data_IF_816448471432
#
_entry.id   IF_816448471432
#
_cell.length_a   1.000
_cell.length_b   1.000
_cell.length_c   1.000
_cell.angle_alpha   90.00
_cell.angle_beta   90.00
_cell.angle_gamma   90.00
#
_symmetry.space_group_name_H-M   'P 1'
#
loop_
_entity.id
_entity.type
_entity.pdbx_description
1 polymer ?
#
# COMPACT_ATOMS: atom_id res chain seq x y z
N UNK A 1 -29.10 6.70 -12.49
CA UNK A 1 -27.88 7.33 -12.62
C UNK A 1 -27.48 7.16 -14.33
N UNK A 2 -28.02 6.00 -15.09
CA UNK A 2 -28.17 5.22 -16.16
C UNK A 2 -28.58 6.69 -17.43
N UNK A 3 -29.89 7.47 -17.00
CA UNK A 3 -30.11 8.59 -17.64
C UNK A 3 -29.69 9.89 -17.01
N UNK A 4 -28.39 10.17 -15.96
CA UNK A 4 -28.14 11.41 -15.65
C UNK A 4 -28.95 11.91 -14.99
N UNK A 5 -30.03 11.05 -13.95
CA UNK A 5 -31.35 11.93 -13.30
C UNK A 5 -30.99 11.54 -11.85
N UNK A 6 -31.05 12.03 -10.65
CA UNK A 6 -31.59 12.30 -9.51
C UNK A 6 -32.55 13.06 -9.28
N UNK A 7 -33.14 12.28 -7.65
CA UNK A 7 -34.47 12.90 -7.70
C UNK A 7 -34.34 12.80 -5.76
N UNK A 8 -34.63 13.54 -5.01
CA UNK A 8 -35.15 13.83 -3.84
C UNK A 8 -35.96 12.39 -3.13
N UNK A 9 -36.98 12.57 -4.13
CA UNK A 9 -38.12 11.57 -4.18
C UNK A 9 -38.68 11.27 -5.21
N UNK A 10 -39.54 9.86 -5.01
CA UNK A 10 -40.00 9.50 -6.46
C UNK A 10 -41.33 10.55 -6.97
N UNK A 11 -41.40 11.42 -6.62
CA UNK A 11 -42.50 13.00 -6.81
C UNK A 11 -41.82 13.90 -7.41
N UNK A 12 -40.50 13.62 -7.26
CA UNK A 12 -39.39 15.11 -8.01
C UNK A 12 -39.51 14.61 -9.18
N UNK A 13 -39.49 16.10 -10.14
CA UNK A 13 -39.66 16.37 -10.90
C UNK A 13 -38.18 16.53 -11.60
N UNK A 14 -37.02 16.73 -10.85
CA UNK A 14 -35.99 17.06 -11.28
C UNK A 14 -35.45 15.88 -13.05
N UNK A 15 -34.67 16.64 -13.56
CA UNK A 15 -34.05 16.21 -15.01
C UNK A 15 -32.62 15.84 -14.92
N UNK A 16 -31.86 16.37 -14.04
CA UNK A 16 -30.48 16.34 -13.55
C UNK A 16 -29.70 16.06 -12.44
N UNK A 17 -28.50 15.89 -12.41
CA UNK A 17 -28.05 15.31 -11.47
C UNK A 17 -27.88 16.26 -9.96
N UNK A 18 -28.22 17.48 -10.08
CA UNK A 18 -28.03 18.89 -9.25
C UNK A 18 -28.49 17.92 -8.11
N UNK A 19 -29.73 16.80 -7.62
CA UNK A 19 -29.85 16.52 -6.43
C UNK A 19 -29.03 15.67 -5.14
N UNK A 20 -28.37 15.03 -6.87
CA UNK A 20 -27.10 14.05 -5.94
C UNK A 20 -25.83 14.94 -5.67
N UNK A 21 -25.64 16.14 -6.42
CA UNK A 21 -24.43 17.14 -6.03
C UNK A 21 -24.66 17.67 -4.83
N UNK A 22 -26.04 18.37 -4.51
CA UNK A 22 -26.21 18.70 -3.39
C UNK A 22 -26.46 18.16 -2.23
N UNK A 23 -26.64 16.51 -1.97
CA UNK A 23 -26.26 15.99 -1.25
C UNK A 23 -25.03 15.77 -0.86
N UNK A 24 -24.67 15.74 -1.92
CA UNK A 24 -22.32 15.44 -1.72
C UNK A 24 -21.95 16.84 -1.05
N UNK A 25 -22.16 17.88 -1.45
CA UNK A 25 -21.91 19.26 -0.88
C UNK A 25 -22.40 19.48 0.20
N UNK A 26 -23.53 18.76 0.87
CA UNK A 26 -24.13 18.91 2.18
C UNK A 26 -23.39 17.79 3.09
N UNK A 27 -23.33 16.54 3.05
CA UNK A 27 -22.84 15.70 3.86
C UNK A 27 -21.21 15.12 3.52
N UNK A 28 -20.60 16.11 2.26
CA UNK A 28 -18.90 15.67 2.43
C UNK A 28 -18.17 16.73 2.44
N UNK A 29 -17.54 16.56 4.05
CA UNK A 29 -16.18 17.48 3.96
C UNK A 29 -15.76 17.91 3.11
N UNK A 30 -14.92 19.20 2.89
CA UNK A 30 -13.61 19.20 2.16
C UNK A 30 -12.57 18.58 2.65
N UNK A 31 -12.06 17.94 1.98
CA UNK A 31 -10.57 17.52 2.54
C UNK A 31 -9.58 18.57 2.83
N UNK A 32 -9.41 19.58 2.31
CA UNK A 32 -9.10 20.74 2.99
C UNK A 32 -9.50 22.04 3.36
N UNK A 33 -9.06 22.72 4.58
CA UNK A 33 -9.75 24.05 5.09
C UNK A 33 -8.63 25.04 5.25
N UNK A 34 -8.93 26.38 5.49
CA UNK A 34 -7.49 27.10 5.54
C UNK A 34 -6.86 26.99 7.08
N UNK A 35 -7.67 26.51 8.49
CA UNK A 35 -7.48 25.98 9.45
C UNK A 35 -6.42 24.57 9.54
N UNK A 36 -7.06 23.84 8.62
CA UNK A 36 -6.09 22.54 8.55
C UNK A 36 -4.45 22.81 7.73
N UNK A 37 -4.74 24.11 6.92
CA UNK A 37 -3.50 24.38 6.10
C UNK A 37 -2.50 25.33 6.73
N UNK A 38 -2.70 25.94 7.82
CA UNK A 38 -2.15 26.70 8.67
C UNK A 38 -1.40 25.86 9.93
N UNK A 39 -2.25 24.55 10.14
CA UNK A 39 -1.12 23.91 10.96
C UNK A 39 0.09 23.18 10.83
N UNK A 40 0.40 22.29 11.92
CA UNK A 40 2.17 21.95 11.07
C UNK A 40 1.64 20.71 10.35
N UNK A 41 3.03 19.95 9.71
CA UNK A 41 2.64 18.95 8.61
C UNK A 41 2.30 17.80 9.50
N UNK A 42 1.08 16.95 9.04
CA UNK A 42 1.05 15.84 9.44
C UNK A 42 0.57 14.90 7.98
N UNK A 43 1.46 13.65 7.35
CA UNK A 43 1.06 12.92 6.67
C UNK A 43 1.15 11.77 7.11
N UNK A 44 -0.07 10.20 6.33
CA UNK A 44 0.15 9.27 6.82
C UNK A 44 0.15 8.51 5.51
N UNK A 45 1.04 7.86 5.35
CA UNK A 45 1.28 6.53 4.27
C UNK A 45 0.61 5.49 4.18
N UNK A 46 -0.25 5.44 3.15
CA UNK A 46 -1.34 4.11 3.02
C UNK A 46 -0.56 3.46 1.40
N UNK A 47 -0.01 3.21 1.57
CA UNK A 47 0.80 2.25 0.07
C UNK A 47 2.19 3.06 0.24
N UNK A 48 3.17 1.81 -0.26
CA UNK A 48 4.37 1.66 -0.86
C UNK A 48 5.15 2.08 -2.40
N UNK A 49 5.70 2.39 -2.80
CA UNK A 49 6.60 2.44 -4.05
C UNK A 49 7.53 2.21 -4.25
N UNK A 50 8.46 1.37 -5.11
CA UNK A 50 10.12 1.60 -5.20
C UNK A 50 10.47 1.94 -6.53
N UNK A 51 11.54 3.01 -6.89
CA UNK A 51 12.08 3.73 -7.84
C UNK A 51 13.62 3.00 -7.45
N UNK A 52 14.20 2.81 -8.78
CA UNK A 52 15.39 2.48 -8.59
C UNK A 52 16.43 3.53 -8.26
N UNK A 53 16.04 5.11 -9.13
CA UNK A 53 17.09 5.63 -8.12
C UNK A 53 16.73 6.22 -7.02
N UNK A 54 15.00 6.38 -7.01
CA UNK A 54 15.05 7.00 -5.72
C UNK A 54 14.88 6.30 -4.28
N UNK A 55 14.90 4.85 -4.45
CA UNK A 55 14.74 3.63 -3.59
C UNK A 55 13.09 3.75 -3.08
N UNK A 56 12.39 3.51 -1.93
CA UNK A 56 11.48 3.24 -1.56
C UNK A 56 10.97 4.81 -1.44
N UNK A 57 9.16 5.07 -2.06
CA UNK A 57 8.60 5.95 -1.53
C UNK A 57 7.67 5.72 -0.81
N UNK A 58 6.78 6.90 -0.19
CA UNK A 58 5.62 6.86 0.38
C UNK A 58 4.52 7.58 -0.28
N UNK A 59 3.47 6.69 -0.38
CA UNK A 59 2.20 7.38 -0.93
C UNK A 59 1.46 7.62 0.00
N UNK A 60 1.07 8.67 0.34
CA UNK A 60 0.25 9.42 2.12
C UNK A 60 -0.26 10.41 1.31
N UNK A 61 -1.37 10.76 2.73
CA UNK A 61 -2.50 11.62 2.62
C UNK A 61 -2.08 12.71 3.37
N UNK A 62 -2.00 13.85 2.54
CA UNK A 62 -1.61 15.21 3.45
C UNK A 62 -2.83 15.61 4.71
N UNK A 63 -3.21 15.51 5.90
CA UNK A 63 -3.65 16.04 6.87
C UNK A 63 -3.95 17.33 7.47
N UNK A 64 -2.71 17.69 7.63
CA UNK A 64 -2.09 19.41 7.79
C UNK A 64 -1.32 19.48 7.57
N UNK A 65 -1.43 21.11 7.55
CA UNK A 65 -0.15 21.62 6.78
C UNK A 65 0.50 21.19 5.17
N UNK A 66 1.44 21.67 4.78
CA UNK A 66 2.06 21.62 3.93
C UNK A 66 3.56 20.86 3.97
N UNK A 67 3.32 19.95 2.99
CA UNK A 67 4.91 19.49 2.60
C UNK A 67 5.84 19.83 2.15
N UNK A 68 7.16 19.78 1.74
CA UNK A 68 8.14 20.55 1.46
C UNK A 68 9.25 19.81 0.77
N UNK A 69 9.80 19.86 -0.54
CA UNK A 69 10.90 19.24 -1.04
C UNK A 69 11.85 19.95 -0.08
N UNK A 70 12.93 18.92 0.36
CA UNK A 70 14.17 19.22 0.92
C UNK A 70 13.93 19.72 2.28
N UNK A 71 12.52 19.88 2.77
CA UNK A 71 12.25 19.60 4.64
C UNK A 71 12.74 18.42 5.41
N UNK A 72 13.28 18.63 6.69
CA UNK A 72 13.19 17.89 7.35
C UNK A 72 12.01 17.73 8.16
N UNK A 73 12.15 16.45 8.42
CA UNK A 73 10.37 15.88 8.95
C UNK A 73 11.05 14.90 9.95
N UNK A 74 9.83 14.62 11.20
CA UNK A 74 9.93 13.22 12.09
C UNK A 74 9.22 12.30 11.31
N UNK A 75 9.73 11.25 11.75
CA UNK A 75 8.58 9.86 10.93
C UNK A 75 8.38 8.98 12.59
N UNK A 76 7.37 9.20 12.60
CA UNK A 76 6.69 8.34 14.44
C UNK A 76 6.29 7.34 13.68
N UNK A 77 6.26 5.93 15.16
CA UNK A 77 5.82 4.36 14.97
C UNK A 77 4.73 5.14 15.92
N UNK A 78 3.17 3.65 15.71
CA UNK A 78 2.70 4.02 16.83
C UNK A 78 3.16 3.29 18.43
N UNK A 79 4.63 2.74 18.16
CA UNK A 79 5.23 2.03 19.39
C UNK A 79 5.88 3.62 20.39
N UNK A 80 5.47 4.53 19.88
CA UNK A 80 6.49 5.92 19.84
C UNK A 80 7.76 6.44 19.54
N UNK A 81 8.79 5.22 19.06
CA UNK A 81 9.82 5.11 18.25
C UNK A 81 9.55 6.52 17.08
N UNK A 82 11.13 7.37 17.26
CA UNK A 82 10.80 8.33 16.42
C UNK A 82 12.08 8.46 15.40
N UNK A 83 12.22 9.17 14.55
CA UNK A 83 13.55 9.36 13.45
C UNK A 83 13.37 10.65 12.76
N UNK A 84 14.14 11.11 12.67
CA UNK A 84 14.11 12.61 11.72
C UNK A 84 14.53 11.50 10.15
N UNK A 85 13.83 12.36 8.62
CA UNK A 85 14.65 12.14 7.60
C UNK A 85 14.37 13.46 7.23
N UNK A 86 15.08 13.57 5.90
CA UNK A 86 14.65 14.75 4.57
C UNK A 86 13.87 14.26 3.61
N UNK A 87 12.71 14.73 3.50
CA UNK A 87 12.60 14.53 1.81
C UNK A 87 12.63 15.39 1.14
N UNK A 88 13.18 14.29 -0.41
CA UNK A 88 14.06 14.72 -1.26
C UNK A 88 13.11 14.78 -2.23
N UNK A 89 11.98 14.71 -2.43
CA UNK A 89 11.62 14.60 -3.56
C UNK A 89 10.02 14.38 -3.26
N UNK A 90 8.87 15.74 -3.62
CA UNK A 90 7.37 15.33 -3.45
C UNK A 90 6.64 15.53 -4.72
N UNK A 91 6.12 14.50 -5.16
CA UNK A 91 5.01 14.28 -6.07
C UNK A 91 3.64 14.36 -5.82
N UNK A 92 2.73 14.81 -6.71
CA UNK A 92 1.75 14.75 -6.93
C UNK A 92 1.08 14.02 -8.03
N UNK A 93 -0.52 13.42 -8.17
CA UNK A 93 -1.06 12.57 -9.27
C UNK A 93 -1.70 13.47 -9.93
N UNK A 94 -1.91 13.64 -11.68
CA UNK A 94 -2.77 14.24 -12.43
C UNK A 94 -3.37 12.58 -13.19
N UNK A 95 -4.16 12.61 -12.96
CA UNK A 95 -4.62 11.36 -13.60
C UNK A 95 -4.01 9.64 -12.86
N UNK A 96 -3.27 9.34 -14.00
CA UNK A 96 -2.37 8.08 -13.64
C UNK A 96 -1.22 8.59 -13.63
N UNK A 97 -0.51 10.02 -14.17
CA UNK A 97 1.11 10.25 -14.15
C UNK A 97 1.44 10.94 -13.00
N UNK A 98 2.41 10.74 -12.30
CA UNK A 98 2.96 11.57 -11.11
C UNK A 98 3.56 12.72 -11.65
N UNK A 99 3.48 14.07 -11.14
CA UNK A 99 4.15 15.27 -11.55
C UNK A 99 4.80 15.92 -9.99
N UNK A 100 6.17 15.73 -10.13
CA UNK A 100 7.10 16.53 -9.63
C UNK A 100 6.89 17.41 -8.88
N UNK A 101 6.43 18.31 -7.83
CA UNK A 101 6.44 19.51 -7.20
C UNK A 101 7.27 19.72 -5.98
N UNK A 102 7.20 21.29 -5.87
CA UNK A 102 8.23 21.62 -4.62
C UNK A 102 7.41 21.90 -3.66
N UNK A 103 6.19 21.96 -3.17
CA UNK A 103 5.30 21.39 -2.23
C UNK A 103 3.74 20.74 -2.25
N UNK A 104 2.74 20.31 -1.69
CA UNK A 104 1.92 19.73 -1.82
C UNK A 104 0.75 20.14 -0.28
N UNK A 105 -0.24 20.53 0.02
CA UNK A 105 -1.24 20.66 0.57
C UNK A 105 -2.22 19.67 1.43
N UNK A 106 -2.95 20.35 2.34
CA UNK A 106 -3.85 19.39 3.11
C UNK A 106 -4.92 18.94 2.11
N UNK A 107 -5.13 17.80 2.29
CA UNK A 107 -6.00 17.32 1.58
C UNK A 107 -5.52 16.78 0.29
N UNK A 108 -4.11 16.90 0.09
CA UNK A 108 -3.39 16.15 -1.15
C UNK A 108 -3.07 14.64 -0.94
N UNK A 109 -3.19 13.90 -1.99
CA UNK A 109 -2.40 12.30 -2.06
C UNK A 109 -1.44 12.93 -2.76
N UNK A 110 0.07 12.34 -1.81
CA UNK A 110 0.96 12.79 -2.21
C UNK A 110 2.24 11.53 -2.17
N UNK A 111 3.39 11.35 -3.20
CA UNK A 111 4.44 10.28 -3.40
C UNK A 111 5.55 11.14 -2.65
N UNK A 112 6.24 10.95 -1.64
CA UNK A 112 7.31 11.02 -1.07
C UNK A 112 8.44 10.27 -1.00
N UNK A 113 9.75 10.48 -1.85
CA UNK A 113 11.29 10.54 -1.55
C UNK A 113 12.23 10.69 -0.30
N UNK A 114 13.12 10.28 -0.14
CA UNK A 114 13.94 10.58 0.59
C UNK A 114 13.89 9.53 2.07
N UNK A 115 12.71 9.11 2.61
CA UNK A 115 11.96 8.16 3.48
C UNK A 115 12.35 6.38 3.38
N UNK A 116 13.91 5.81 3.61
CA UNK A 116 13.89 4.35 3.07
C UNK A 116 13.62 3.21 3.36
N UNK A 117 13.79 3.86 4.86
CA UNK A 117 12.90 3.04 6.11
C UNK A 117 11.14 3.04 6.14
N UNK A 118 10.41 3.73 5.83
CA UNK A 118 9.11 4.53 5.57
C UNK A 118 8.21 2.60 6.05
N UNK A 119 7.06 3.12 6.73
CA UNK A 119 6.13 1.54 6.28
C UNK A 119 4.69 2.91 6.42
N UNK A 120 4.21 1.46 5.94
CA UNK A 120 2.45 2.15 6.28
C UNK A 120 1.59 2.25 7.56
N UNK A 121 0.90 3.40 7.59
CA UNK A 121 0.41 4.07 9.09
C UNK A 121 1.83 4.39 9.75
N UNK A 122 2.88 4.51 9.33
CA UNK A 122 3.53 5.15 10.70
C UNK A 122 2.70 6.61 9.77
N UNK A 123 3.52 8.13 10.76
CA UNK A 123 3.25 9.18 10.60
C UNK A 123 4.04 10.18 10.70
N UNK A 124 3.99 11.05 9.20
CA UNK A 124 5.12 12.10 8.41
C UNK A 124 5.12 13.53 9.76
N UNK A 125 5.50 13.88 10.66
CA UNK A 125 5.07 15.26 11.68
C UNK A 125 6.38 15.98 11.36
N UNK A 126 6.04 17.45 11.26
CA UNK A 126 7.44 18.40 11.90
C UNK A 126 8.22 18.21 12.83
N UNK A 127 7.28 17.58 14.08
CA UNK A 127 7.60 18.28 15.12
C UNK A 127 7.94 16.56 15.84
N UNK A 128 8.62 16.25 16.47
CA UNK A 128 8.66 15.00 17.72
C UNK A 128 7.32 14.61 18.36
N UNK A 129 6.99 15.62 18.82
CA UNK A 129 6.12 16.16 19.92
C UNK A 129 4.53 15.66 19.73
N UNK A 130 4.17 16.07 18.08
CA UNK A 130 3.31 16.02 17.40
C UNK A 130 2.74 14.54 18.02
N UNK A 131 1.21 14.78 17.95
CA UNK A 131 0.30 13.20 18.04
C UNK A 131 0.27 12.46 16.59
N UNK A 132 0.43 11.09 17.26
CA UNK A 132 0.56 10.08 15.79
C UNK A 132 -0.76 10.22 15.29
N UNK A 133 -1.10 9.83 14.07
CA UNK A 133 -2.25 9.63 13.59
C UNK A 133 -2.24 7.78 14.07
N UNK A 134 -4.26 7.91 13.93
CA UNK A 134 -4.22 5.90 13.97
C UNK A 134 -3.66 4.89 13.31
N UNK A 135 -2.69 4.12 14.01
CA UNK A 135 -2.09 3.01 13.17
C UNK A 135 -2.90 2.40 11.58
N UNK A 136 -2.58 1.98 10.73
CA UNK A 136 -3.18 1.49 9.80
C UNK A 136 -2.87 -0.48 10.43
N UNK A 137 -4.33 -0.98 10.36
CA UNK A 137 -4.11 -1.94 10.65
C UNK A 137 -3.91 -3.09 9.48
N UNK A 138 -2.70 -3.70 9.40
CA UNK A 138 -2.36 -4.43 8.12
C UNK A 138 -2.80 -5.95 8.35
N UNK A 139 -3.62 -6.55 7.95
CA UNK A 139 -4.39 -8.12 7.94
C UNK A 139 -2.77 -8.81 7.90
N UNK A 140 -3.07 -9.99 8.79
CA UNK A 140 -1.54 -10.96 9.09
C UNK A 140 -1.54 -11.86 7.89
N UNK A 141 -0.60 -12.68 7.30
CA UNK A 141 -0.63 -13.76 6.27
C UNK A 141 -1.88 -14.97 7.14
N UNK A 142 -2.62 -15.20 5.79
CA UNK A 142 -3.51 -16.39 6.25
C UNK A 142 -2.63 -18.03 5.57
N UNK A 143 -1.95 -17.75 4.90
CA UNK A 143 -1.69 -18.85 4.00
C UNK A 143 -0.21 -18.90 3.75
N UNK A 144 0.64 -20.18 3.76
CA UNK A 144 1.72 -20.06 2.94
C UNK A 144 2.14 -20.78 2.10
N UNK A 145 2.90 -20.69 1.11
CA UNK A 145 3.39 -21.36 -0.40
C UNK A 145 5.22 -21.64 -0.17
N UNK A 146 5.63 -22.57 -0.80
CA UNK A 146 6.64 -22.98 -0.96
C UNK A 146 6.98 -22.09 -2.71
N UNK A 147 7.80 -21.40 -2.97
CA UNK A 147 8.39 -21.04 -3.77
C UNK A 147 9.63 -21.84 -4.26
N UNK A 148 9.87 -21.97 -5.61
CA UNK A 148 10.92 -22.90 -6.11
C UNK A 148 10.91 -22.40 -7.69
N UNK A 149 12.65 -22.28 -8.29
CA UNK A 149 13.06 -22.48 -9.34
C UNK A 149 12.09 -23.80 -10.37
N UNK A 150 11.71 -23.80 -12.01
CA UNK A 150 11.45 -24.75 -12.04
C UNK A 150 12.53 -25.70 -12.90
N UNK A 151 12.36 -26.59 -12.27
CA UNK A 151 13.91 -27.36 -12.00
C UNK A 151 13.53 -28.54 -13.05
N UNK A 152 12.13 -28.77 -13.97
CA UNK A 152 11.47 -29.59 -15.07
C UNK A 152 12.35 -29.72 -15.92
N UNK A 153 12.68 -30.52 -17.19
CA UNK A 153 12.84 -30.62 -18.30
C UNK A 153 12.60 -29.24 -19.14
N UNK A 154 11.98 -28.91 -18.55
CA UNK A 154 11.05 -27.66 -19.92
C UNK A 154 11.30 -26.19 -19.45
N UNK A 155 12.14 -26.58 -18.39
CA UNK A 155 12.56 -25.05 -17.98
C UNK A 155 12.99 -24.80 -18.50
N UNK A 156 13.25 -23.23 -18.31
CA UNK A 156 13.52 -22.14 -19.35
C UNK A 156 13.20 -22.06 -21.08
N UNK A 157 11.90 -22.81 -21.31
CA UNK A 157 11.78 -22.31 -22.36
C UNK A 157 10.47 -21.14 -22.73
N UNK A 158 10.21 -20.81 -21.62
CA UNK A 158 9.17 -19.81 -21.67
C UNK A 158 9.43 -18.57 -21.04
N UNK A 159 10.28 -18.35 -19.70
CA UNK A 159 10.94 -17.84 -19.11
C UNK A 159 11.98 -17.51 -18.93
N UNK A 160 12.32 -15.95 -18.71
CA UNK A 160 13.93 -15.86 -19.18
C UNK A 160 14.91 -16.01 -17.56
N UNK A 161 13.74 -16.40 -16.15
CA UNK A 161 14.44 -16.13 -15.45
C UNK A 161 14.35 -17.05 -14.48
N UNK A 162 15.39 -18.05 -14.23
CA UNK A 162 14.94 -19.82 -14.08
C UNK A 162 15.69 -19.74 -13.04
N UNK A 163 16.64 -18.91 -12.33
CA UNK A 163 17.82 -19.04 -11.22
C UNK A 163 16.86 -18.72 -9.66
N UNK A 164 17.29 -19.38 -8.76
CA UNK A 164 17.25 -19.26 -7.51
C UNK A 164 17.83 -17.75 -7.06
N UNK A 165 18.39 -17.00 -7.96
CA UNK A 165 19.32 -16.02 -7.03
C UNK A 165 18.47 -15.23 -7.96
N UNK A 166 17.69 -14.66 -9.47
CA UNK A 166 17.00 -14.36 -9.52
C UNK A 166 15.61 -13.99 -8.76
N UNK A 167 15.06 -15.22 -8.67
CA UNK A 167 14.01 -15.59 -7.80
C UNK A 167 13.82 -14.75 -6.22
N UNK A 168 15.45 -14.95 -6.01
CA UNK A 168 15.47 -14.20 -4.35
C UNK A 168 15.22 -12.52 -4.40
N UNK A 169 15.89 -11.96 -5.48
CA UNK A 169 16.07 -10.94 -5.71
C UNK A 169 15.02 -10.35 -6.05
N UNK A 170 14.09 -10.97 -6.90
CA UNK A 170 12.69 -10.50 -7.10
C UNK A 170 11.67 -10.86 -5.89
N UNK A 171 11.90 -11.66 -5.44
CA UNK A 171 10.76 -11.87 -3.84
C UNK A 171 11.79 -10.64 -3.08
N UNK A 172 12.44 -10.18 -2.51
CA UNK A 172 13.56 -9.14 -1.92
C UNK A 172 12.93 -7.58 -2.31
N UNK A 173 12.98 -7.74 -3.61
CA UNK A 173 12.16 -6.42 -3.96
C UNK A 173 10.50 -6.03 -3.94
N UNK A 174 9.64 -7.06 -4.04
CA UNK A 174 8.35 -7.14 -3.48
C UNK A 174 8.06 -6.53 -2.55
N UNK A 175 9.36 -6.86 -1.17
CA UNK A 175 8.84 -6.76 -0.13
C UNK A 175 9.39 -5.27 0.26
N UNK A 176 9.57 -4.63 -0.81
CA UNK A 176 9.64 -3.30 -0.49
C UNK A 176 8.86 -2.46 -0.56
N UNK A 177 7.84 -2.84 -1.14
CA UNK A 177 6.27 -2.42 -1.74
C UNK A 177 5.11 -3.02 -1.31
N UNK A 178 5.46 -4.37 -0.76
CA UNK A 178 4.36 -5.08 -0.86
C UNK A 178 4.03 -5.63 0.85
N UNK A 179 3.38 -4.82 1.78
CA UNK A 179 3.72 -4.67 3.23
C UNK A 179 2.90 -5.83 3.90
N UNK A 180 2.09 -6.90 3.41
CA UNK A 180 0.90 -7.56 3.42
C UNK A 180 1.96 -8.97 3.08
N UNK A 181 2.66 -9.56 2.42
CA UNK A 181 3.52 -10.47 1.68
C UNK A 181 4.59 -10.55 3.04
N UNK A 182 5.18 -12.10 3.81
CA UNK A 182 6.32 -12.42 4.42
C UNK A 182 7.13 -13.21 3.42
N UNK A 183 8.33 -13.57 3.03
CA UNK A 183 9.18 -14.30 3.11
C UNK A 183 9.89 -14.82 4.17
N UNK A 184 10.09 -16.22 3.86
CA UNK A 184 11.81 -16.98 4.30
C UNK A 184 12.57 -17.01 3.70
N UNK A 185 13.59 -16.35 3.20
CA UNK A 185 14.88 -17.23 2.95
C UNK A 185 15.61 -17.74 3.20
N UNK A 186 15.71 -18.46 4.66
CA UNK A 186 16.41 -19.40 5.13
C UNK A 186 16.56 -20.82 4.52
N UNK A 187 15.53 -21.35 3.88
CA UNK A 187 15.97 -22.67 2.73
C UNK A 187 16.55 -21.98 1.55
N UNK A 188 17.65 -22.90 1.03
CA UNK A 188 18.28 -22.49 -0.39
C UNK A 188 17.55 -22.79 -1.38
N UNK A 189 16.53 -24.31 -1.20
CA UNK A 189 15.91 -25.00 -2.33
C UNK A 189 14.75 -24.39 -2.84
N UNK A 190 14.29 -23.25 -1.18
CA UNK A 190 12.68 -23.03 -1.87
C UNK A 190 12.71 -21.95 -0.68
N UNK A 191 11.91 -20.85 -1.55
CA UNK A 191 11.20 -19.34 -0.90
C UNK A 191 9.97 -19.97 -0.27
N UNK A 192 10.10 -19.46 1.25
CA UNK A 192 8.56 -19.67 1.77
C UNK A 192 7.53 -18.57 1.85
N UNK A 193 6.92 -18.10 1.08
CA UNK A 193 6.34 -17.16 0.51
C UNK A 193 4.64 -17.06 1.69
N UNK A 194 4.15 -16.03 2.45
CA UNK A 194 3.13 -15.65 3.59
C UNK A 194 2.21 -14.96 2.79
N UNK A 195 1.15 -15.02 2.37
CA UNK A 195 0.33 -14.14 1.75
C UNK A 195 -1.06 -13.91 2.53
N UNK A 196 -1.95 -12.84 2.22
CA UNK A 196 -3.02 -12.85 3.31
C UNK A 196 -3.98 -13.61 2.66
N UNK A 197 -4.12 -14.16 1.38
CA UNK A 197 -5.57 -15.26 0.69
C UNK A 197 -4.50 -14.98 -0.71
N UNK A 198 -5.63 -16.50 -1.35
CA UNK A 198 -5.05 -16.87 -2.62
C UNK A 198 -4.94 -15.60 -3.46
N UNK A 199 -5.46 -15.16 -3.64
CA UNK A 199 -5.92 -14.03 -4.71
C UNK A 199 -4.32 -13.47 -4.13
N UNK A 200 -4.18 -13.02 -3.13
CA UNK A 200 -2.93 -11.86 -3.28
C UNK A 200 -1.73 -12.26 -3.83
N UNK A 201 -1.48 -14.13 -3.37
CA UNK A 201 -0.38 -15.04 -4.28
C UNK A 201 -0.42 -14.88 -5.63
N UNK A 202 -1.53 -15.36 -5.90
CA UNK A 202 -1.77 -15.47 -7.39
C UNK A 202 -1.80 -14.52 -8.38
N UNK A 203 -1.75 -12.88 -8.04
CA UNK A 203 -1.23 -11.67 -8.43
C UNK A 203 -0.07 -11.44 -8.49
N UNK A 204 0.65 -11.72 -7.19
CA UNK A 204 2.29 -12.04 -7.39
C UNK A 204 3.10 -12.87 -8.15
N UNK A 205 1.79 -14.21 -8.56
CA UNK A 205 2.67 -15.20 -9.35
C UNK A 205 2.24 -14.52 -10.85
N UNK A 206 0.92 -13.88 -11.31
CA UNK A 206 0.72 -13.40 -12.31
C UNK A 206 1.36 -12.59 -12.98
N UNK A 207 1.93 -11.68 -11.87
CA UNK A 207 3.10 -10.23 -12.68
C UNK A 207 4.40 -10.99 -12.57
N UNK A 208 5.16 -11.82 -11.35
CA UNK A 208 6.15 -12.80 -11.86
C UNK A 208 6.31 -13.08 -13.38
N UNK A 209 5.05 -14.15 -13.54
CA UNK A 209 5.03 -14.54 -14.89
C UNK A 209 4.82 -13.37 -16.24
N UNK A 210 4.47 -12.92 -16.21
CA UNK A 210 4.09 -11.73 -16.72
C UNK A 210 6.02 -10.74 -17.32
N UNK A 211 6.50 -10.70 -16.14
CA UNK A 211 7.74 -10.48 -16.02
C UNK A 211 9.09 -11.61 -16.87
N UNK A 212 8.76 -12.54 -16.64
CA UNK A 212 9.27 -13.39 -17.45
C UNK A 212 9.69 -14.48 -16.68
N UNK A 213 9.27 -14.70 -15.20
CA UNK A 213 9.73 -15.97 -14.54
C UNK A 213 9.01 -16.86 -14.49
N UNK A 214 10.00 -18.27 -14.44
CA UNK A 214 9.66 -19.39 -14.49
C UNK A 214 9.69 -19.94 -12.60
N UNK A 215 8.47 -20.20 -12.10
CA UNK A 215 8.33 -20.22 -10.47
C UNK A 215 7.16 -21.34 -10.74
N UNK A 216 7.58 -22.27 -9.57
CA UNK A 216 6.69 -23.50 -9.40
C UNK A 216 6.32 -23.50 -8.21
N UNK A 217 5.46 -23.89 -7.68
CA UNK A 217 4.57 -23.47 -6.42
C UNK A 217 4.33 -24.61 -5.56
N UNK A 218 4.35 -24.63 -4.31
CA UNK A 218 3.52 -26.25 -3.74
C UNK A 218 2.40 -25.49 -3.72
N UNK A 219 1.06 -26.77 -3.21
CA UNK A 219 0.58 -26.07 -2.79
C UNK A 219 -0.02 -25.19 -1.43
N UNK A 220 -1.41 -25.01 -1.41
CA UNK A 220 -1.21 -23.23 -0.24
C UNK A 220 -1.15 -24.04 1.07
N UNK A 221 -0.51 -23.68 2.13
CA UNK A 221 -1.36 -24.17 3.46
C UNK A 221 -1.49 -23.07 4.29
N UNK A 222 -2.53 -23.07 5.26
CA UNK A 222 -3.24 -22.55 6.11
C UNK A 222 -2.43 -22.26 7.05
N UNK A 223 -2.22 -21.08 7.54
CA UNK A 223 -0.98 -20.46 8.37
C UNK A 223 -2.32 -20.73 9.79
N UNK A 224 -1.88 -21.99 10.81
CA UNK A 224 -3.05 -22.25 11.91
C UNK A 224 -1.84 -21.58 13.18
N UNK A 225 -2.53 -20.76 13.61
CA UNK A 225 -2.17 -19.86 14.85
C UNK A 225 -2.56 -20.95 16.15
N UNK A 226 -1.83 -20.29 17.00
CA UNK A 226 -2.15 -20.99 18.77
C UNK A 226 -1.70 -20.01 19.48
N UNK A 227 -2.92 -19.85 20.38
CA UNK A 227 -3.30 -18.46 21.42
C UNK A 227 -3.33 -19.47 22.52
N UNK A 228 -2.78 -19.17 23.95
CA UNK A 228 -3.26 -19.75 24.93
C UNK A 228 -3.64 -21.42 24.67
N UNK A 229 -2.62 -22.15 24.14
CA UNK A 229 -2.88 -23.52 24.10
C UNK A 229 -3.82 -24.10 22.85
N UNK A 230 -4.40 -23.16 22.54
CA UNK A 230 -5.78 -23.22 21.67
C UNK A 230 -5.56 -22.91 20.08
N UNK A 231 -5.50 -24.07 19.20
CA UNK A 231 -5.18 -24.11 17.58
C UNK A 231 -6.54 -22.85 17.19
N UNK A 232 -5.62 -22.16 16.68
CA UNK A 232 -7.08 -20.73 15.52
C UNK A 232 -6.64 -21.08 14.34
N UNK A 233 -7.82 -21.45 13.28
CA UNK A 233 -7.88 -21.13 11.56
C UNK A 233 -8.36 -20.44 11.43
N UNK A 234 -7.58 -19.09 10.09
CA UNK A 234 -8.32 -18.01 10.02
C UNK A 234 -9.88 -18.12 9.54
N UNK A 235 -10.49 -17.21 9.68
CA UNK A 235 -12.11 -17.09 9.60
C UNK A 235 -12.10 -16.10 8.48
N UNK A 236 -13.18 -16.44 7.37
CA UNK A 236 -13.50 -15.46 6.52
C UNK A 236 -14.92 -15.25 6.71
N UNK A 237 -15.75 -13.87 6.51
CA UNK A 237 -16.93 -13.55 6.51
C UNK A 237 -17.11 -13.18 4.95
N UNK A 238 -18.09 -13.61 4.30
CA UNK A 238 -18.26 -13.45 2.88
C UNK A 238 -20.02 -12.86 2.47
N UNK A 239 -19.81 -12.34 2.43
CA UNK A 239 -21.63 -11.73 1.93
C UNK A 239 -21.32 -11.83 0.11
N UNK A 240 -22.08 -12.49 -0.55
CA UNK A 240 -22.66 -12.61 -1.52
C UNK A 240 -23.42 -11.96 -1.55
N UNK A 241 -23.56 -10.72 -2.75
CA UNK A 241 -24.88 -10.27 -3.51
C UNK A 241 -25.62 -10.87 -4.82
#
# INVERSE_FOLDING_TARGET
AKNGIAKNSPSDKSDNLKPLLDVILREVSPASSKELSEKLLLVQPFNLAYDNFLGRLAIGRVYEGVVKQGEMVCIKKSSGESRQRKITKVFTFEGMERKETEQAEVGDIVMLAGLPDIYIGETICKNPEQEILPAIAIDEPTICLNFLVNSSPLGGREGKFVTTRQLKERLERELEVNVGLRVDFSQSEYYKVYGRGELHVAILLENMRREGYEVQVSQPQVIIKEENGVKLEPFEEVTID
#
